data_IF_909480397040
#
_entry.id   IF_909480397040
#
_cell.length_a   1.000
_cell.length_b   1.000
_cell.length_c   1.000
_cell.angle_alpha   90.00
_cell.angle_beta   90.00
_cell.angle_gamma   90.00
#
_symmetry.space_group_name_H-M   'P 1'
#
loop_
_entity.id
_entity.type
_entity.pdbx_description
1 polymer ?
#
# COMPACT_ATOMS: atom_id res chain seq x y z
N UNK A 1 -4.59 10.42 20.66
CA UNK A 1 -3.21 9.65 20.14
C UNK A 1 -3.69 8.74 21.14
N UNK A 2 -3.42 7.17 21.00
CA UNK A 2 -3.12 6.21 21.63
C UNK A 2 -2.19 6.07 22.66
N UNK A 3 -0.55 6.68 21.88
CA UNK A 3 0.61 6.02 22.01
C UNK A 3 1.59 7.98 22.10
N UNK A 4 2.42 8.29 22.86
CA UNK A 4 3.20 9.38 22.61
C UNK A 4 3.60 9.57 21.26
N UNK A 5 3.77 10.79 20.95
CA UNK A 5 4.41 10.60 19.73
C UNK A 5 5.68 10.84 20.06
N UNK A 6 6.63 9.73 19.48
CA UNK A 6 8.06 9.66 20.02
C UNK A 6 8.65 11.10 18.99
N UNK A 7 10.23 10.96 19.57
CA UNK A 7 11.04 12.02 19.27
C UNK A 7 11.47 11.85 17.59
N UNK A 8 11.37 10.45 17.42
CA UNK A 8 11.79 10.25 15.54
C UNK A 8 10.65 10.66 15.15
N UNK A 9 9.50 10.68 15.46
CA UNK A 9 8.34 10.53 14.94
C UNK A 9 8.32 12.16 14.25
N UNK A 10 8.41 13.41 15.33
CA UNK A 10 8.64 14.49 15.37
C UNK A 10 9.38 14.89 14.82
N UNK A 11 10.99 13.84 14.12
CA UNK A 11 11.73 14.85 13.32
C UNK A 11 11.35 14.43 12.21
N UNK A 12 10.96 13.59 11.96
CA UNK A 12 10.37 12.78 10.52
C UNK A 12 9.26 13.44 9.94
N UNK A 13 8.36 14.43 10.34
CA UNK A 13 6.69 14.56 10.36
C UNK A 13 6.71 16.18 10.73
N UNK A 14 7.63 16.53 11.96
CA UNK A 14 7.53 17.72 12.41
C UNK A 14 6.24 18.27 12.94
N UNK A 15 5.54 17.42 13.68
CA UNK A 15 4.25 17.07 14.44
C UNK A 15 4.44 17.09 15.91
N UNK A 16 4.00 17.39 16.35
CA UNK A 16 4.24 17.94 18.15
C UNK A 16 2.52 17.33 18.86
N UNK A 17 2.76 17.12 20.01
CA UNK A 17 1.38 17.22 20.51
C UNK A 17 0.55 18.35 20.33
N UNK A 18 0.90 19.57 20.41
CA UNK A 18 0.26 20.65 19.86
C UNK A 18 -0.59 20.52 18.70
N UNK A 19 -0.01 19.86 18.00
CA UNK A 19 -0.98 20.25 16.44
C UNK A 19 -1.85 18.95 16.65
N UNK A 20 -1.79 17.89 17.66
CA UNK A 20 -2.79 17.08 17.74
C UNK A 20 -3.64 16.60 18.72
N UNK A 21 -3.36 17.88 19.80
CA UNK A 21 -4.18 17.26 21.01
C UNK A 21 -5.97 17.87 21.01
N UNK A 22 -6.06 18.81 20.10
CA UNK A 22 -7.33 19.06 19.62
C UNK A 22 -8.27 18.70 18.13
N UNK A 23 -7.39 17.61 17.50
CA UNK A 23 -7.64 17.51 16.34
C UNK A 23 -8.42 15.80 16.81
N UNK A 24 -9.49 15.59 15.80
CA UNK A 24 -10.44 14.77 15.94
C UNK A 24 -10.21 13.47 16.01
N UNK A 25 -10.66 12.44 16.36
CA UNK A 25 -10.04 10.91 16.79
C UNK A 25 -10.44 10.12 15.34
N UNK A 26 -9.72 9.36 15.27
CA UNK A 26 -9.42 8.25 13.71
C UNK A 26 -11.33 7.68 13.46
N UNK A 27 -12.17 7.85 14.54
CA UNK A 27 -13.74 7.70 14.14
C UNK A 27 -14.48 8.81 13.36
N UNK A 28 -13.65 9.96 13.79
CA UNK A 28 -14.32 11.31 13.03
C UNK A 28 -13.94 11.27 11.80
N UNK A 29 -12.57 11.27 11.77
CA UNK A 29 -12.04 11.15 10.28
C UNK A 29 -12.47 10.11 8.94
N UNK A 30 -12.71 8.86 9.26
CA UNK A 30 -13.30 8.35 9.05
C UNK A 30 -15.01 8.93 8.46
N UNK A 31 -15.61 9.08 9.27
CA UNK A 31 -16.80 9.91 9.38
C UNK A 31 -17.08 11.02 8.70
N UNK A 32 -15.73 11.74 8.89
CA UNK A 32 -15.78 12.70 7.51
C UNK A 32 -15.21 11.90 6.33
N UNK A 33 -14.45 11.67 6.04
CA UNK A 33 -14.27 10.69 4.83
C UNK A 33 -15.63 10.48 4.05
N UNK A 34 -16.12 9.35 4.85
CA UNK A 34 -17.40 8.68 4.25
C UNK A 34 -18.83 9.42 3.95
N UNK A 35 -18.96 11.01 4.66
CA UNK A 35 -19.82 12.17 4.31
C UNK A 35 -19.63 12.55 2.91
N UNK A 36 -18.22 12.66 2.95
CA UNK A 36 -17.69 13.52 1.68
C UNK A 36 -17.63 12.01 0.84
N UNK A 37 -17.13 11.27 0.59
CA UNK A 37 -17.16 9.83 -0.39
C UNK A 37 -18.77 9.97 -0.92
N UNK A 38 -19.71 10.01 0.21
CA UNK A 38 -21.31 9.88 -0.16
C UNK A 38 -21.63 10.93 -0.91
N UNK A 39 -21.23 12.01 -0.58
CA UNK A 39 -22.11 13.15 -1.23
C UNK A 39 -21.52 13.00 -2.76
N UNK A 40 -19.78 12.55 -3.18
CA UNK A 40 -19.38 13.25 -4.18
C UNK A 40 -18.77 12.15 -5.31
N UNK A 41 -18.52 11.22 -4.23
CA UNK A 41 -17.88 9.61 -5.15
C UNK A 41 -18.63 8.55 -5.24
N UNK A 42 -19.64 8.71 -4.34
CA UNK A 42 -20.56 7.80 -4.63
C UNK A 42 -22.07 7.71 -5.48
N UNK A 43 -22.47 7.18 -6.70
CA UNK A 43 -23.88 7.43 -7.27
C UNK A 43 -24.88 7.89 -6.65
N UNK A 44 -25.90 8.42 -6.42
CA UNK A 44 -26.87 8.97 -5.67
C UNK A 44 -28.02 7.62 -6.14
N UNK A 45 -27.60 7.02 -7.22
CA UNK A 45 -28.37 5.96 -7.89
C UNK A 45 -27.92 4.50 -7.61
N UNK A 46 -27.00 4.37 -6.94
CA UNK A 46 -26.34 3.14 -6.19
C UNK A 46 -27.39 2.17 -5.59
N UNK A 47 -27.70 1.23 -5.81
CA UNK A 47 -29.02 0.50 -5.07
C UNK A 47 -28.01 0.05 -4.35
N UNK A 48 -28.60 -0.84 -2.93
CA UNK A 48 -27.94 -1.31 -1.85
C UNK A 48 -27.11 -2.59 -2.63
N UNK A 49 -25.93 -2.80 -2.34
CA UNK A 49 -24.60 -3.25 -2.71
C UNK A 49 -23.93 -3.39 -4.17
N UNK A 50 -24.34 -1.99 -5.00
CA UNK A 50 -23.48 -1.14 -5.73
C UNK A 50 -22.15 -1.50 -5.63
N UNK A 51 -21.14 -1.71 -6.25
CA UNK A 51 -20.15 -1.39 -6.02
C UNK A 51 -19.61 0.19 -6.38
N UNK A 52 -18.60 0.29 -5.69
CA UNK A 52 -18.04 2.07 -5.92
C UNK A 52 -17.40 2.55 -7.32
N UNK A 53 -17.87 3.20 -7.50
CA UNK A 53 -17.90 4.16 -9.09
C UNK A 53 -16.30 4.72 -9.00
N UNK A 54 -15.73 4.31 -8.11
CA UNK A 54 -14.17 4.55 -7.50
C UNK A 54 -13.48 3.86 -7.16
N UNK A 55 -11.95 4.49 -7.50
CA UNK A 55 -10.74 3.21 -7.08
C UNK A 55 -10.04 4.06 -6.29
N UNK A 56 -8.93 3.77 -5.77
CA UNK A 56 -8.19 4.24 -4.52
C UNK A 56 -6.72 3.97 -5.32
N UNK A 57 -5.70 4.92 -5.21
CA UNK A 57 -4.57 5.13 -6.05
C UNK A 57 -3.22 5.58 -4.05
N UNK A 58 -2.74 4.58 -3.97
CA UNK A 58 -1.80 4.69 -3.23
C UNK A 58 -0.64 4.65 -3.76
N UNK A 59 0.59 4.81 -2.97
CA UNK A 59 2.01 4.49 -3.49
C UNK A 59 1.90 2.89 -2.99
N UNK A 60 1.64 2.25 -2.36
CA UNK A 60 1.58 0.66 -2.36
C UNK A 60 0.78 0.66 -1.34
N UNK A 61 -0.35 -0.83 -1.91
CA UNK A 61 -1.62 -1.18 -1.26
C UNK A 61 -1.40 -1.18 0.04
N UNK A 62 -0.29 -1.22 1.02
CA UNK A 62 -0.06 -1.11 2.71
C UNK A 62 -1.02 -0.46 3.38
N UNK A 63 -1.22 0.79 2.83
CA UNK A 63 -2.11 1.54 3.73
C UNK A 63 -3.85 1.15 3.90
N UNK A 64 -4.29 1.28 2.64
CA UNK A 64 -5.39 0.78 2.53
C UNK A 64 -6.33 -0.48 2.88
N UNK A 65 -4.70 -1.80 2.84
CA UNK A 65 -5.36 -2.91 2.64
C UNK A 65 -4.55 -3.53 4.47
N UNK A 66 -3.76 -2.92 4.93
CA UNK A 66 -3.51 -3.27 6.01
C UNK A 66 -3.37 -2.57 7.24
N UNK A 67 -2.88 -1.05 7.22
CA UNK A 67 -2.88 -0.35 8.26
C UNK A 67 -4.36 0.58 8.59
N UNK A 68 -4.80 0.88 7.66
CA UNK A 68 -6.45 1.23 8.40
C UNK A 68 -6.97 0.21 8.53
N UNK A 69 -7.47 -1.34 7.83
CA UNK A 69 -8.04 -2.04 8.74
C UNK A 69 -7.20 -2.31 10.33
N UNK A 70 -6.32 -2.53 10.63
CA UNK A 70 -6.00 -2.53 11.91
C UNK A 70 -5.95 -1.83 12.77
N UNK A 71 -5.94 -0.32 12.29
CA UNK A 71 -6.01 0.56 13.08
C UNK A 71 -8.21 0.53 13.03
N UNK A 72 -8.70 0.33 12.28
CA UNK A 72 -10.11 -0.16 12.43
C UNK A 72 -10.34 -0.52 13.33
N UNK A 73 -10.12 -2.13 13.52
CA UNK A 73 -9.68 -2.90 14.89
C UNK A 73 -9.58 -2.79 16.20
N UNK A 74 -8.36 -1.58 16.23
CA UNK A 74 -7.96 -1.45 17.20
C UNK A 74 -8.67 -0.22 17.87
N UNK A 75 -9.14 -0.01 17.46
CA UNK A 75 -10.17 1.03 17.83
C UNK A 75 -11.69 1.14 17.88
N UNK A 76 -12.05 -0.19 17.56
CA UNK A 76 -13.34 -0.55 17.31
C UNK A 76 -14.51 0.60 16.41
N UNK A 77 -13.87 0.58 15.18
CA UNK A 77 -14.43 1.32 13.96
C UNK A 77 -15.12 0.75 12.84
N UNK A 78 -15.91 0.67 12.41
CA UNK A 78 -16.53 -0.27 11.73
C UNK A 78 -16.22 0.52 10.31
N UNK A 79 -15.86 0.35 9.16
CA UNK A 79 -15.15 0.85 7.95
C UNK A 79 -16.24 0.80 7.18
N UNK A 80 -16.51 2.04 6.52
CA UNK A 80 -17.48 2.02 5.53
C UNK A 80 -17.30 0.69 4.64
N UNK A 81 -17.98 -0.14 3.30
CA UNK A 81 -17.79 -1.40 2.97
C UNK A 81 -16.57 -0.81 1.47
N UNK A 82 -16.25 0.43 1.26
CA UNK A 82 -15.48 0.63 0.03
C UNK A 82 -14.22 0.86 0.57
N UNK A 83 -13.98 0.84 2.22
CA UNK A 83 -13.00 0.70 2.66
C UNK A 83 -12.47 -0.27 3.39
N UNK A 84 -13.92 -1.14 3.57
CA UNK A 84 -13.63 -2.61 3.92
C UNK A 84 -12.82 -3.67 3.17
N UNK A 85 -13.24 -3.04 1.89
CA UNK A 85 -12.76 -3.93 0.57
C UNK A 85 -12.39 -2.78 -0.77
N UNK A 86 -11.62 -2.15 -0.42
CA UNK A 86 -11.06 -0.83 -1.16
C UNK A 86 -10.73 -1.76 -2.56
N UNK A 87 -10.90 -1.20 -3.79
CA UNK A 87 -11.01 -1.24 -5.03
C UNK A 87 -9.50 -0.43 -5.25
N UNK A 88 -8.27 -0.74 -5.47
CA UNK A 88 -6.94 0.14 -5.42
C UNK A 88 -6.36 -0.24 -6.41
N UNK A 89 -5.78 0.53 -6.87
CA UNK A 89 -3.58 0.73 -7.76
C UNK A 89 -3.09 0.75 -7.02
N UNK A 90 -2.02 0.64 -6.95
CA UNK A 90 -0.37 1.02 -6.18
C UNK A 90 0.41 1.64 -7.24
N UNK A 91 0.78 2.92 -6.76
CA UNK A 91 1.36 3.62 -8.06
C UNK A 91 2.79 3.54 -8.46
N UNK A 92 3.21 2.48 -7.72
CA UNK A 92 4.36 2.06 -7.45
C UNK A 92 4.53 0.92 -8.45
N UNK A 93 3.65 -0.12 -8.71
CA UNK A 93 3.70 -1.14 -9.76
C UNK A 93 3.08 -0.74 -10.98
N UNK A 94 2.11 0.63 -10.59
CA UNK A 94 1.44 0.96 -12.45
C UNK A 94 2.91 2.01 -12.78
N UNK A 95 3.46 2.88 -12.11
CA UNK A 95 4.96 3.52 -12.75
C UNK A 95 5.58 2.17 -12.97
N UNK A 96 6.28 0.68 -12.52
CA UNK A 96 6.93 -0.47 -13.32
C UNK A 96 6.33 -0.63 -14.20
N UNK A 97 4.95 -1.03 -14.68
CA UNK A 97 4.48 -0.71 -15.73
C UNK A 97 4.73 0.20 -17.13
N UNK A 98 4.83 1.46 -16.85
CA UNK A 98 5.29 2.15 -17.26
C UNK A 98 6.55 2.31 -17.59
N UNK A 99 7.74 2.12 -16.51
CA UNK A 99 8.65 1.43 -16.90
C UNK A 99 9.10 0.59 -17.70
N UNK A 100 8.25 -0.22 -18.12
CA UNK A 100 8.09 -1.62 -18.86
C UNK A 100 8.45 -1.40 -20.59
N UNK A 101 7.79 0.04 -20.74
CA UNK A 101 7.43 0.95 -22.17
C UNK A 101 8.13 1.66 -21.98
N UNK A 102 8.92 2.22 -21.33
CA UNK A 102 9.92 3.71 -21.21
C UNK A 102 11.29 3.57 -20.70
N UNK A 103 12.04 2.86 -21.92
CA UNK A 103 13.38 2.65 -21.12
C UNK A 103 14.47 3.99 -20.61
N UNK A 104 14.08 5.47 -20.92
CA UNK A 104 14.41 6.67 -20.28
C UNK A 104 14.38 6.77 -19.06
N UNK A 105 13.28 6.01 -18.55
CA UNK A 105 12.78 5.97 -17.38
C UNK A 105 13.48 5.19 -16.33
N UNK A 106 14.54 3.95 -16.85
CA UNK A 106 14.56 2.79 -15.88
C UNK A 106 15.89 3.18 -14.66
N UNK A 107 16.47 4.81 -15.25
CA UNK A 107 17.89 5.19 -14.39
C UNK A 107 16.68 5.44 -12.76
N UNK A 108 15.40 5.47 -13.05
CA UNK A 108 14.71 6.53 -11.82
C UNK A 108 14.12 4.67 -10.63
N UNK A 109 15.02 4.27 -10.04
CA UNK A 109 13.94 3.26 -9.18
C UNK A 109 12.34 3.41 -8.91
N UNK A 110 11.53 2.44 -9.00
CA UNK A 110 10.50 2.22 -8.36
C UNK A 110 9.97 2.68 -6.90
N UNK A 111 11.58 2.54 -6.27
CA UNK A 111 11.33 2.17 -4.62
C UNK A 111 10.80 3.49 -3.43
N UNK A 112 10.80 4.89 -4.21
CA UNK A 112 10.53 5.88 -3.15
C UNK A 112 9.24 6.73 -4.40
N UNK A 113 8.93 7.22 -3.44
CA UNK A 113 7.99 8.71 -4.16
C UNK A 113 9.01 9.84 -4.59
N UNK A 114 9.72 10.24 -4.42
CA UNK A 114 11.23 10.93 -4.97
C UNK A 114 11.60 10.44 -5.88
N UNK A 115 11.86 9.34 -6.41
CA UNK A 115 12.55 9.00 -7.78
C UNK A 115 11.81 8.68 -8.85
N UNK A 116 9.82 8.15 -8.31
CA UNK A 116 8.92 8.10 -8.83
C UNK A 116 8.15 9.80 -9.75
N UNK A 117 8.68 10.82 -9.01
CA UNK A 117 8.69 11.90 -9.14
C UNK A 117 9.76 12.70 -10.29
N UNK A 118 11.20 12.10 -10.01
CA UNK A 118 11.87 12.62 -11.06
C UNK A 118 11.71 11.41 -12.18
N UNK A 119 11.59 10.32 -12.16
CA UNK A 119 11.46 9.58 -13.74
C UNK A 119 9.99 10.18 -14.16
N UNK A 120 9.16 10.68 -13.48
CA UNK A 120 8.01 11.46 -14.11
C UNK A 120 7.94 13.21 -14.36
N UNK A 121 8.96 13.56 -13.95
CA UNK A 121 9.27 14.94 -13.77
C UNK A 121 8.56 15.85 -13.32
N UNK A 122 8.37 15.14 -12.13
CA UNK A 122 6.78 15.91 -11.21
C UNK A 122 7.80 16.55 -9.94
N UNK A 123 7.74 17.67 -9.92
CA UNK A 123 7.73 18.30 -8.81
C UNK A 123 7.54 17.65 -7.22
N UNK A 124 8.12 17.60 -6.40
CA UNK A 124 7.47 17.31 -4.95
C UNK A 124 6.64 18.52 -4.46
N UNK A 125 5.56 17.91 -3.51
CA UNK A 125 4.78 18.77 -2.58
C UNK A 125 5.46 18.64 -1.07
N UNK A 126 6.57 20.44 -0.95
CA UNK A 126 7.14 20.04 -0.16
C UNK A 126 7.08 20.78 1.21
N UNK A 127 6.77 19.98 2.69
CA UNK A 127 5.95 20.69 3.36
C UNK A 127 7.39 21.94 4.08
N UNK A 128 6.21 23.01 4.55
CA UNK A 128 7.34 24.16 5.34
C UNK A 128 8.08 23.55 6.44
N UNK A 129 9.27 23.19 6.72
CA UNK A 129 10.43 23.37 8.01
C UNK A 129 11.00 21.86 7.51
N UNK A 130 12.40 21.99 8.28
CA UNK A 130 13.35 21.00 8.43
C UNK A 130 12.82 19.68 8.95
N UNK A 131 13.21 18.58 8.28
CA UNK A 131 13.83 17.34 9.75
C UNK A 131 14.81 18.27 10.67
N UNK A 132 14.55 17.88 11.75
CA UNK A 132 15.51 18.37 13.29
C UNK A 132 16.55 16.98 12.83
N UNK A 133 17.86 17.49 13.22
CA UNK A 133 19.02 16.11 13.25
C UNK A 133 18.93 15.37 14.57
N UNK A 134 17.86 15.17 15.21
CA UNK A 134 17.52 14.14 16.72
C UNK A 134 17.46 12.56 15.95
N UNK A 135 17.64 12.69 14.70
CA UNK A 135 17.63 10.77 13.85
C UNK A 135 19.30 10.09 14.13
N UNK A 136 18.73 9.05 14.72
CA UNK A 136 20.05 7.87 14.59
C UNK A 136 20.86 7.85 13.43
N UNK A 137 22.23 7.90 13.56
CA UNK A 137 23.33 7.83 12.42
C UNK A 137 22.65 7.07 11.28
N UNK A 138 22.47 6.01 11.60
CA UNK A 138 22.07 4.83 10.72
C UNK A 138 20.72 5.56 9.83
N UNK A 139 20.22 6.28 10.26
CA UNK A 139 19.14 6.79 9.82
C UNK A 139 18.83 7.85 8.96
N UNK A 140 20.20 9.00 9.46
CA UNK A 140 20.12 10.06 8.70
C UNK A 140 20.79 10.10 7.42
N UNK A 141 21.34 8.52 6.83
CA UNK A 141 21.26 8.67 5.24
C UNK A 141 19.78 8.73 4.79
N UNK A 142 19.32 8.04 5.13
CA UNK A 142 17.64 8.10 4.92
C UNK A 142 16.66 9.38 4.75
N UNK A 143 17.01 10.31 5.63
CA UNK A 143 16.25 11.50 6.13
C UNK A 143 15.89 12.00 4.91
N UNK A 144 14.64 11.99 5.01
CA UNK A 144 13.16 13.09 4.26
C UNK A 144 14.25 14.07 4.17
N UNK A 145 14.35 15.36 2.67
CA UNK A 145 14.90 16.39 3.00
C UNK A 145 13.62 17.46 3.04
N UNK A 146 12.85 16.43 3.46
CA UNK A 146 11.38 17.42 4.07
C UNK A 146 10.65 17.00 4.55
N UNK A 147 9.92 17.22 5.96
CA UNK A 147 8.70 16.32 7.01
C UNK A 147 7.63 15.75 5.69
N UNK A 148 7.72 14.62 6.31
CA UNK A 148 6.94 13.52 5.67
C UNK A 148 5.51 13.83 6.33
N UNK A 149 4.76 14.25 5.57
CA UNK A 149 3.04 14.75 6.26
C UNK A 149 2.27 14.19 5.11
N UNK A 150 1.39 13.18 5.53
CA UNK A 150 -0.06 12.63 5.14
C UNK A 150 -0.44 13.48 3.31
N UNK A 151 -0.55 14.82 3.76
CA UNK A 151 -1.10 15.44 2.53
C UNK A 151 -0.38 15.99 1.55
N UNK A 152 0.95 16.29 2.20
CA UNK A 152 1.92 16.66 0.62
C UNK A 152 2.06 15.33 -0.06
N UNK A 153 2.18 14.33 0.66
CA UNK A 153 2.84 12.62 -0.11
C UNK A 153 1.26 12.38 -0.67
N UNK A 154 0.31 12.94 -0.44
CA UNK A 154 -1.49 12.36 -1.04
C UNK A 154 -1.29 13.70 -2.58
N UNK A 155 -0.76 15.06 -1.95
CA UNK A 155 -0.63 15.83 -3.37
C UNK A 155 0.32 15.66 -4.22
N UNK A 156 1.58 14.68 -3.84
CA UNK A 156 2.65 14.51 -4.51
C UNK A 156 2.15 13.32 -5.41
N UNK A 157 1.88 12.51 -4.62
CA UNK A 157 0.97 11.11 -5.73
C UNK A 157 0.24 11.59 -6.59
N UNK A 158 -0.73 12.46 -6.06
CA UNK A 158 -1.81 12.83 -7.04
C UNK A 158 -1.34 13.21 -8.22
N UNK A 159 0.38 14.25 -7.99
CA UNK A 159 0.39 14.63 -9.18
C UNK A 159 1.74 13.56 -10.15
N UNK A 160 2.16 12.76 -9.78
CA UNK A 160 2.54 11.84 -10.30
C UNK A 160 1.71 11.00 -11.00
N UNK A 161 0.43 10.56 -10.46
CA UNK A 161 -0.41 10.01 -11.31
C UNK A 161 -1.42 10.45 -12.74
N UNK A 162 -1.10 12.13 -12.21
CA UNK A 162 -1.80 13.07 -13.13
C UNK A 162 0.15 12.93 -14.62
N UNK A 163 0.64 12.50 -14.22
CA UNK A 163 2.07 13.15 -14.97
C UNK A 163 1.99 11.44 -15.87
N UNK A 164 1.93 10.76 -14.83
CA UNK A 164 1.16 9.06 -15.35
C UNK A 164 0.52 8.70 -16.45
N UNK A 165 -0.07 9.34 -16.17
CA UNK A 165 -2.15 9.03 -17.13
C UNK A 165 -1.49 10.08 -18.50
N UNK A 166 -1.15 11.03 -18.67
CA UNK A 166 -0.80 12.13 -19.58
C UNK A 166 0.75 11.61 -20.50
N UNK A 167 1.24 11.43 -20.23
CA UNK A 167 2.68 10.63 -20.29
C UNK A 167 2.16 9.04 -20.92
N UNK A 168 0.89 8.17 -20.58
CA UNK A 168 0.71 7.36 -20.70
C UNK A 168 -0.22 7.26 -21.63
N UNK A 169 -1.02 8.35 -23.02
CA UNK A 169 -1.71 9.18 -23.61
C UNK A 169 -0.99 8.49 -24.75
N UNK A 170 -1.49 8.26 -26.44
CA UNK A 170 -1.24 8.03 -27.13
C UNK A 170 -0.43 9.46 -27.91
N UNK A 171 1.15 9.43 -28.26
CA UNK A 171 1.86 10.74 -28.76
C UNK A 171 2.38 10.65 -29.87
N UNK A 172 2.98 11.48 -30.84
CA UNK A 172 3.31 11.70 -32.26
C UNK A 172 4.65 10.48 -31.89
N UNK A 173 5.16 10.53 -30.59
CA UNK A 173 6.64 9.57 -30.64
C UNK A 173 6.22 8.36 -29.89
N UNK A 174 4.60 8.28 -29.22
CA UNK A 174 4.34 6.83 -29.13
C UNK A 174 2.96 6.76 -29.31
N UNK A 175 2.34 6.32 -30.70
CA UNK A 175 1.26 6.41 -31.32
C UNK A 175 0.69 5.28 -30.08
N UNK A 176 0.86 4.36 -30.08
CA UNK A 176 -0.07 3.34 -29.01
C UNK A 176 -0.39 3.83 -27.95
N UNK A 177 0.37 4.45 -27.16
CA UNK A 177 0.66 5.17 -26.07
C UNK A 177 0.70 3.85 -24.93
N UNK A 178 1.07 4.26 -23.19
CA UNK A 178 1.40 2.93 -22.67
C UNK A 178 0.37 2.17 -22.44
N UNK A 179 0.65 0.90 -22.41
CA UNK A 179 -0.70 -0.05 -22.61
C UNK A 179 -0.49 -0.72 -21.04
N UNK A 180 -1.75 -1.15 -20.68
CA UNK A 180 -2.29 -1.43 -19.23
C UNK A 180 -2.30 -0.96 -18.29
N UNK A 181 -1.88 0.80 -17.84
CA UNK A 181 -2.28 1.83 -16.70
C UNK A 181 -3.06 1.76 -16.20
N UNK A 182 -3.41 1.34 -14.99
CA UNK A 182 -4.51 1.53 -14.25
C UNK A 182 -5.66 0.56 -15.10
N UNK A 183 -5.16 -0.66 -15.28
CA UNK A 183 -6.25 -1.58 -16.09
C UNK A 183 -6.84 -3.10 -15.75
N UNK A 184 -5.78 -3.16 -14.42
CA UNK A 184 -6.20 -3.85 -13.14
C UNK A 184 -5.79 -3.63 -11.64
N UNK A 185 -7.13 -3.12 -11.39
CA UNK A 185 -7.43 -2.88 -9.79
C UNK A 185 -6.70 -3.83 -8.94
N UNK A 186 -6.35 -4.00 -7.97
CA UNK A 186 -6.01 -4.90 -7.18
C UNK A 186 -7.83 -4.85 -6.25
N UNK A 187 -8.54 -5.84 -6.12
CA UNK A 187 -9.66 -5.93 -5.38
C UNK A 187 -9.50 -7.32 -4.53
N UNK A 188 -9.34 -6.74 -2.95
CA UNK A 188 -9.28 -8.04 -2.20
C UNK A 188 -10.89 -8.99 -2.41
N UNK A 189 -12.23 -8.61 -2.76
CA UNK A 189 -12.87 -9.11 -2.82
C UNK A 189 -12.69 -10.41 -4.04
N UNK A 190 -12.41 -9.83 -5.13
CA UNK A 190 -12.20 -10.69 -6.21
C UNK A 190 -11.24 -11.74 -6.10
N UNK A 191 -9.98 -11.33 -4.95
CA UNK A 191 -9.11 -12.12 -4.86
C UNK A 191 -9.44 -12.92 -4.30
N UNK A 192 -10.13 -12.86 -3.02
CA UNK A 192 -10.73 -13.84 -1.99
C UNK A 192 -11.69 -14.69 -3.20
N UNK A 193 -12.66 -14.70 -3.87
CA UNK A 193 -13.40 -15.29 -4.46
C UNK A 193 -12.83 -16.27 -5.21
N UNK A 194 -11.66 -15.78 -6.13
CA UNK A 194 -11.07 -16.29 -6.95
C UNK A 194 -9.90 -17.65 -5.75
N UNK A 195 -9.45 -17.10 -5.21
CA UNK A 195 -8.66 -18.19 -4.37
C UNK A 195 -9.72 -19.54 -3.90
N UNK A 196 -10.96 -19.17 -3.27
CA UNK A 196 -12.17 -19.85 -2.97
C UNK A 196 -12.50 -21.00 -3.77
N UNK A 197 -12.41 -20.46 -5.04
CA UNK A 197 -12.94 -20.93 -6.61
C UNK A 197 -11.87 -22.22 -7.08
N UNK A 198 -10.89 -21.74 -6.71
CA UNK A 198 -9.00 -22.28 -7.59
C UNK A 198 -9.27 -23.34 -6.48
N UNK A 199 -9.55 -23.13 -5.10
CA UNK A 199 -9.05 -24.01 -4.11
C UNK A 199 -7.57 -23.99 -4.33
N UNK A 200 -7.19 -23.13 -3.61
CA UNK A 200 -5.42 -23.19 -3.95
C UNK A 200 -4.67 -22.97 -2.45
N UNK A 201 -4.04 -24.21 -2.71
CA UNK A 201 -2.93 -24.49 -1.44
C UNK A 201 -1.85 -23.51 -1.29
N UNK A 202 -1.72 -22.26 -2.16
CA UNK A 202 -0.62 -21.41 -2.40
C UNK A 202 -0.90 -19.46 -1.76
N UNK A 203 -0.49 -19.92 -0.43
CA UNK A 203 -0.42 -18.25 -0.23
C UNK A 203 0.72 -17.58 -0.87
N UNK A 204 0.27 -16.24 -1.31
CA UNK A 204 1.70 -14.90 -1.76
C UNK A 204 1.47 -14.27 -0.34
N UNK A 205 2.91 -14.35 0.21
CA UNK A 205 3.08 -13.33 0.88
C UNK A 205 3.73 -12.10 0.36
N UNK A 206 3.66 -10.87 0.87
CA UNK A 206 3.68 -9.57 0.49
C UNK A 206 4.04 -8.61 2.02
N UNK A 207 4.95 -7.51 1.24
CA UNK A 207 5.28 -6.59 2.37
C UNK A 207 5.91 -6.81 3.79
N UNK A 208 6.77 -7.94 3.81
CA UNK A 208 7.48 -8.55 4.20
C UNK A 208 8.80 -7.91 4.85
N UNK A 209 8.98 -7.61 6.01
CA UNK A 209 10.56 -6.90 6.45
C UNK A 209 11.74 -7.85 5.40
N UNK A 210 12.82 -6.63 5.04
CA UNK A 210 13.48 -6.94 4.24
C UNK A 210 14.64 -8.11 4.84
N UNK A 211 14.71 -7.97 6.01
CA UNK A 211 15.86 -9.03 6.99
C UNK A 211 14.90 -10.30 7.24
N UNK A 212 13.81 -10.48 7.20
CA UNK A 212 12.63 -11.98 7.07
C UNK A 212 13.75 -12.63 6.58
N UNK A 213 13.61 -13.84 7.60
CA UNK A 213 14.36 -15.17 7.40
C UNK A 213 13.12 -16.45 6.87
N UNK A 214 13.61 -17.26 6.45
CA UNK A 214 12.71 -18.54 5.99
C UNK A 214 12.57 -18.81 7.89
N UNK A 215 13.12 -18.67 8.67
CA UNK A 215 13.13 -19.75 10.08
C UNK A 215 12.01 -18.75 10.61
N UNK A 216 12.15 -17.52 10.71
CA UNK A 216 11.34 -16.87 11.17
C UNK A 216 9.83 -16.85 10.75
N UNK A 217 9.68 -17.21 9.66
CA UNK A 217 8.65 -17.33 8.77
C UNK A 217 7.46 -18.78 9.38
N UNK A 218 8.60 -19.87 9.30
CA UNK A 218 9.04 -21.09 10.02
C UNK A 218 7.86 -21.32 11.37
N UNK A 219 8.85 -20.43 12.43
CA UNK A 219 8.60 -20.00 13.85
C UNK A 219 6.93 -19.44 13.74
N UNK A 220 7.23 -18.66 13.01
CA UNK A 220 5.52 -17.63 12.64
C UNK A 220 4.38 -18.39 12.52
N UNK A 221 4.34 -19.40 11.17
CA UNK A 221 3.11 -20.19 11.06
C UNK A 221 2.72 -21.43 11.53
N UNK A 222 4.25 -21.80 12.55
CA UNK A 222 4.19 -23.20 13.71
C UNK A 222 3.65 -22.73 14.81
N UNK A 223 3.32 -21.44 15.79
CA UNK A 223 2.80 -20.74 16.27
C UNK A 223 1.83 -20.67 16.20
N UNK A 224 0.86 -20.07 14.96
CA UNK A 224 -0.44 -19.93 14.82
C UNK A 224 -0.52 -21.34 14.12
N UNK A 225 -0.84 -22.59 14.83
CA UNK A 225 -1.66 -23.63 14.15
C UNK A 225 -0.60 -23.83 12.35
N UNK A 226 -0.26 -23.26 12.29
CA UNK A 226 -0.17 -23.83 10.51
C UNK A 226 0.96 -24.75 10.67
N UNK A 227 1.00 -25.78 9.49
CA UNK A 227 2.26 -26.69 9.05
C UNK A 227 2.61 -26.46 7.33
N UNK A 228 2.91 -25.43 7.43
CA UNK A 228 3.36 -25.53 5.62
C UNK A 228 3.98 -26.65 5.24
N UNK A 229 4.13 -27.03 3.53
CA UNK A 229 4.93 -27.88 3.42
C UNK A 229 6.32 -27.31 3.01
N UNK A 230 6.42 -26.02 2.22
CA UNK A 230 7.36 -25.24 1.80
C UNK A 230 7.33 -23.78 2.23
N UNK A 231 8.20 -23.20 1.84
CA UNK A 231 8.18 -21.67 2.10
C UNK A 231 9.36 -21.07 0.74
N UNK A 232 9.09 -19.63 0.25
CA UNK A 232 10.03 -19.47 -0.30
C UNK A 232 10.22 -17.94 -0.54
N UNK A 233 11.05 -17.26 0.36
CA UNK A 233 11.13 -15.77 -0.20
C UNK A 233 11.78 -15.76 -1.49
N UNK A 234 11.06 -14.32 -1.79
CA UNK A 234 11.85 -13.89 -3.46
C UNK A 234 12.84 -12.89 -3.09
N UNK A 235 13.60 -12.58 -4.36
CA UNK A 235 14.77 -12.02 -3.95
C UNK A 235 14.58 -11.03 -5.31
N UNK A 236 15.53 -9.71 -5.14
CA UNK A 236 15.31 -8.72 -6.37
C UNK A 236 16.50 -9.41 -7.37
N UNK A 237 16.33 -9.43 -8.72
CA UNK A 237 17.24 -9.66 -9.55
C UNK A 237 18.72 -9.06 -9.44
N UNK A 238 18.45 -7.87 -8.86
CA UNK A 238 19.67 -6.86 -8.81
C UNK A 238 20.78 -7.10 -7.85
N UNK A 239 21.03 -8.78 -7.48
CA UNK A 239 22.12 -8.48 -6.10
C UNK A 239 21.45 -9.19 -4.93
N UNK A 240 20.35 -10.19 -5.46
CA UNK A 240 19.99 -11.26 -3.88
C UNK A 240 19.31 -11.23 -3.32
N UNK A 241 19.04 -9.20 -3.04
CA UNK A 241 18.41 -8.99 -1.34
C UNK A 241 16.67 -9.53 -1.36
N UNK A 242 16.54 -9.41 -0.72
CA UNK A 242 15.03 -10.28 -0.38
C UNK A 242 14.10 -8.69 -1.12
N UNK A 243 13.03 -9.29 -1.52
CA UNK A 243 12.31 -8.39 -2.00
C UNK A 243 10.76 -8.24 -1.36
N UNK A 244 11.05 -8.31 -0.11
CA UNK A 244 9.61 -8.38 0.41
C UNK A 244 8.34 -8.88 0.27
N UNK A 245 8.51 -9.90 -0.41
CA UNK A 245 7.38 -11.00 -1.07
C UNK A 245 7.94 -12.36 -0.76
N UNK A 246 7.06 -13.71 -0.48
CA UNK A 246 7.33 -14.38 -0.86
C UNK A 246 6.11 -16.14 -1.25
N UNK A 247 6.13 -16.93 -1.03
CA UNK A 247 5.42 -17.88 -1.09
C UNK A 247 5.15 -18.88 0.18
N UNK A 248 4.04 -19.45 0.64
CA UNK A 248 3.97 -20.31 1.49
C UNK A 248 3.02 -21.52 0.50
N UNK A 249 3.21 -22.79 0.74
CA UNK A 249 2.54 -23.74 0.30
C UNK A 249 2.28 -25.11 1.63
N UNK A 250 0.76 -24.73 1.62
CA UNK A 250 -0.16 -25.74 2.49
C UNK A 250 -0.08 -27.07 2.26
N UNK A 251 -0.44 -28.19 3.10
CA UNK A 251 -1.44 -29.74 2.41
C UNK A 251 -2.60 -30.05 1.57
N UNK A 252 -3.34 -29.06 2.13
CA UNK A 252 -4.72 -28.73 1.71
C UNK A 252 -5.11 -26.97 1.62
N UNK A 253 -6.18 -26.88 0.67
CA UNK A 253 -7.10 -25.77 0.86
C UNK A 253 -7.83 -25.53 1.95
N UNK A 254 -8.22 -26.31 2.59
CA UNK A 254 -8.88 -26.33 4.11
C UNK A 254 -7.80 -25.88 5.19
N UNK A 255 -6.44 -26.29 5.41
CA UNK A 255 -5.64 -25.52 6.13
C UNK A 255 -5.30 -24.09 6.25
N UNK A 256 -5.48 -23.64 4.47
CA UNK A 256 -4.91 -22.07 3.78
C UNK A 256 -6.36 -21.50 4.51
N UNK A 257 -7.46 -22.19 4.04
CA UNK A 257 -8.80 -21.44 4.64
C UNK A 257 -9.08 -21.11 6.20
N UNK A 258 -8.58 -22.33 7.11
CA UNK A 258 -8.54 -22.47 8.05
C UNK A 258 -7.89 -21.39 8.85
N UNK A 259 -6.36 -20.75 8.04
CA UNK A 259 -5.72 -19.70 8.60
C UNK A 259 -6.10 -18.56 8.07
N UNK A 260 -6.76 -18.44 6.76
CA UNK A 260 -7.79 -17.14 6.38
C UNK A 260 -8.66 -16.27 7.20
N UNK A 261 -9.95 -17.99 7.64
CA UNK A 261 -10.93 -17.82 8.60
C UNK A 261 -10.31 -17.36 10.20
N UNK A 262 -9.17 -17.75 10.92
CA UNK A 262 -8.58 -17.43 11.92
C UNK A 262 -7.81 -16.28 11.61
N UNK A 263 -7.88 -15.45 10.88
CA UNK A 263 -6.42 -14.35 10.80
C UNK A 263 -6.67 -13.10 9.16
N UNK A 264 -7.73 -13.35 8.91
CA UNK A 264 -8.02 -12.19 7.99
C UNK A 264 -7.51 -11.14 8.30
N UNK A 265 -6.65 -11.11 9.57
CA UNK A 265 -6.21 -10.41 10.03
C UNK A 265 -4.47 -9.61 9.89
N UNK A 266 -3.98 -10.65 9.03
CA UNK A 266 -2.91 -10.97 8.57
C UNK A 266 -2.61 -10.28 7.19
N UNK A 267 -2.79 -8.68 7.27
CA UNK A 267 -2.21 -7.42 6.55
C UNK A 267 -1.69 -7.74 5.29
N UNK A 268 -1.09 -9.22 4.80
CA UNK A 268 -0.29 -9.10 3.80
C UNK A 268 -0.08 -10.30 3.18
N UNK A 269 -1.44 -10.87 3.21
CA UNK A 269 -1.48 -12.08 2.33
C UNK A 269 -2.63 -12.26 1.10
N UNK A 270 -2.14 -11.83 -0.14
CA UNK A 270 -2.82 -11.69 -1.03
C UNK A 270 -2.76 -13.69 -2.03
N UNK A 271 -4.13 -14.01 -2.07
CA UNK A 271 -3.99 -15.49 -2.54
C UNK A 271 -3.92 -15.46 -3.87
N UNK A 272 -3.12 -16.26 -4.26
CA UNK A 272 -3.43 -16.58 -6.12
C UNK A 272 -4.32 -17.93 -6.21
#
# INVERSE_FOLDING_TARGET
>A
VNTPITPLCTSLTTLTWEHVKNAGTFRDAINAFDAYASEHLVPKDAGPGAHPSFAFVTLTPWDLRVQLPREARDKNVVLPPYLQHPILFGLRSEYQMFQSQHPETLAFSSSSLSSICAGLEVEEVRSSGKVTGGLPFHLQALAPTSPRRALEEALTLSRCLNSLLVKSRPSPSNPQGTEGILSRPLDARSDVRAFLGERSKVLHLSGLPHDTTQSELESWFTQYGGRPIAFWTLRTPEGGKPSGSGFVVFGSHEEVRHYFDYRMILDSVCAF
#
